data_IF_097897532797
#
_entry.id   IF_097897532797
#
_cell.length_a   1.000
_cell.length_b   1.000
_cell.length_c   1.000
_cell.angle_alpha   90.00
_cell.angle_beta   90.00
_cell.angle_gamma   90.00
#
_symmetry.space_group_name_H-M   'P 1'
#
loop_
_entity.id
_entity.type
_entity.pdbx_description
1 polymer ?
#
# COMPACT_ATOMS: atom_id res chain seq x y z
N UNK A 1 -32.93 -34.19 -15.52
CA UNK A 1 -32.08 -35.89 -15.04
C UNK A 1 -31.64 -35.58 -14.61
N UNK A 2 -31.38 -36.63 -13.42
CA UNK A 2 -30.42 -37.24 -12.10
C UNK A 2 -29.27 -37.95 -12.27
N UNK A 3 -28.37 -37.46 -11.93
CA UNK A 3 -26.51 -38.37 -11.39
C UNK A 3 -25.74 -37.55 -10.71
N UNK A 4 -25.32 -37.85 -9.66
CA UNK A 4 -25.63 -39.07 -9.23
C UNK A 4 -24.86 -40.35 -8.66
N UNK A 5 -23.38 -40.20 -8.41
CA UNK A 5 -22.72 -41.11 -8.30
C UNK A 5 -22.15 -41.15 -7.14
N UNK A 6 -21.44 -42.77 -6.15
CA UNK A 6 -21.11 -42.62 -4.96
C UNK A 6 -20.15 -43.53 -4.88
N UNK A 7 -19.48 -43.28 -3.45
CA UNK A 7 -18.40 -43.43 -2.63
C UNK A 7 -17.69 -44.22 -2.92
N UNK A 8 -16.68 -44.67 -2.50
CA UNK A 8 -15.36 -45.68 -2.68
C UNK A 8 -13.91 -45.52 -1.83
N UNK A 9 -13.68 -45.89 -0.78
CA UNK A 9 -12.89 -46.44 0.53
C UNK A 9 -11.81 -47.03 -0.39
N UNK A 10 -10.42 -46.93 0.35
CA UNK A 10 -10.05 -48.09 1.36
C UNK A 10 -8.25 -48.19 0.75
N UNK A 11 -7.84 -47.95 2.09
CA UNK A 11 -6.39 -49.23 2.69
C UNK A 11 -5.00 -49.12 1.86
N UNK A 12 -4.03 -48.68 2.99
CA UNK A 12 -2.65 -48.66 2.33
C UNK A 12 -2.35 -49.99 2.83
N UNK A 13 -1.22 -50.28 2.17
CA UNK A 13 -0.24 -51.48 2.68
C UNK A 13 0.98 -51.48 2.19
N UNK A 14 1.86 -51.76 2.94
CA UNK A 14 3.70 -51.41 3.07
C UNK A 14 4.27 -52.48 2.82
N UNK A 15 5.26 -53.35 1.98
CA UNK A 15 6.14 -54.25 2.29
C UNK A 15 7.60 -53.78 1.51
N UNK A 16 8.51 -54.02 2.27
CA UNK A 16 9.78 -54.13 2.01
C UNK A 16 10.72 -55.25 0.97
N UNK A 17 11.49 -55.38 0.34
CA UNK A 17 12.41 -56.82 -0.26
C UNK A 17 13.58 -56.17 -0.95
N UNK A 18 14.85 -56.46 0.13
CA UNK A 18 15.85 -57.01 -0.36
C UNK A 18 16.27 -58.24 -1.12
N UNK A 19 17.30 -58.15 -1.96
CA UNK A 19 17.70 -58.98 -2.02
C UNK A 19 19.28 -58.87 -3.23
N UNK A 20 20.89 -59.33 -2.01
CA UNK A 20 21.67 -60.24 -1.99
C UNK A 20 22.70 -60.04 -3.43
N UNK A 21 23.40 -59.83 -3.15
CA UNK A 21 24.64 -60.80 -2.80
C UNK A 21 25.54 -61.38 -4.15
N UNK A 22 27.04 -61.80 -4.38
CA UNK A 22 27.95 -61.94 -3.65
C UNK A 22 29.60 -61.76 -4.60
N UNK A 23 30.38 -62.04 -4.01
CA UNK A 23 31.65 -60.89 -3.80
C UNK A 23 32.90 -61.11 -4.65
N UNK A 24 33.92 -60.75 -4.01
CA UNK A 24 35.14 -61.16 -4.22
C UNK A 24 36.47 -60.15 -4.98
N UNK A 25 37.81 -60.41 -4.75
CA UNK A 25 38.48 -60.14 -3.17
C UNK A 25 39.72 -59.10 -3.09
N UNK A 26 39.51 -59.09 -1.79
CA UNK A 26 41.37 -58.57 -1.36
C UNK A 26 42.10 -57.76 -1.35
N UNK A 27 42.27 -56.85 -1.31
CA UNK A 27 44.20 -55.92 -0.17
C UNK A 27 44.07 -55.11 0.25
N UNK A 28 44.78 -55.72 1.67
CA UNK A 28 44.72 -55.07 2.73
C UNK A 28 45.86 -53.71 2.25
N UNK A 29 45.71 -52.39 3.19
CA UNK A 29 45.41 -51.82 4.20
C UNK A 29 45.25 -50.33 4.11
N UNK A 30 45.27 -49.67 5.01
CA UNK A 30 44.58 -49.50 6.42
C UNK A 30 43.54 -48.56 6.89
N UNK A 31 44.50 -48.02 7.65
CA UNK A 31 43.20 -46.86 8.57
C UNK A 31 43.33 -45.29 8.77
N UNK A 32 42.18 -44.95 7.90
CA UNK A 32 42.14 -43.24 8.40
C UNK A 32 40.35 -42.82 8.10
N UNK A 33 40.18 -42.58 9.54
CA UNK A 33 38.56 -42.30 9.80
C UNK A 33 37.95 -41.19 8.78
N UNK A 34 37.10 -41.53 7.57
CA UNK A 34 36.29 -40.81 6.89
C UNK A 34 34.72 -40.31 7.84
N UNK A 35 34.75 -38.66 7.57
CA UNK A 35 33.42 -38.24 7.58
C UNK A 35 33.43 -37.78 6.12
N UNK A 36 32.58 -37.95 4.89
CA UNK A 36 32.43 -37.57 4.01
C UNK A 36 31.41 -36.47 4.35
N UNK A 37 31.79 -35.26 3.69
CA UNK A 37 30.51 -33.98 3.47
C UNK A 37 29.23 -34.25 2.46
N UNK A 38 28.14 -35.07 2.94
CA UNK A 38 26.95 -34.84 1.91
C UNK A 38 26.44 -33.80 1.40
N UNK A 39 26.66 -32.64 0.54
CA UNK A 39 25.74 -31.79 0.42
C UNK A 39 24.37 -31.25 0.38
N UNK A 40 24.01 -30.52 1.80
CA UNK A 40 22.40 -30.00 1.93
C UNK A 40 22.90 -28.99 1.14
N UNK A 41 21.85 -29.01 0.11
CA UNK A 41 21.24 -27.54 -0.22
C UNK A 41 20.07 -26.58 0.77
N UNK A 42 21.16 -25.88 1.24
CA UNK A 42 20.30 -24.88 2.54
C UNK A 42 19.96 -23.92 1.67
N UNK A 43 18.92 -23.86 1.07
CA UNK A 43 18.63 -21.98 1.00
C UNK A 43 18.76 -21.50 1.71
N UNK A 44 19.66 -20.61 1.75
CA UNK A 44 19.78 -19.28 2.34
C UNK A 44 19.36 -18.03 1.89
N UNK A 45 17.86 -18.03 2.51
CA UNK A 45 17.05 -16.73 2.59
C UNK A 45 18.24 -15.57 1.99
N UNK A 46 18.04 -15.25 1.14
CA UNK A 46 19.19 -13.85 0.58
C UNK A 46 18.65 -12.97 1.98
N UNK A 47 19.49 -12.61 2.84
CA UNK A 47 19.62 -11.76 3.78
C UNK A 47 20.18 -10.74 2.58
N UNK A 48 19.39 -9.53 1.87
CA UNK A 48 19.05 -8.33 1.23
C UNK A 48 19.95 -7.25 1.94
N UNK A 49 21.31 -7.34 1.31
CA UNK A 49 22.11 -5.85 2.48
C UNK A 49 21.21 -4.53 1.97
N UNK A 50 20.91 -4.24 3.39
CA UNK A 50 19.39 -2.86 3.80
C UNK A 50 20.34 -1.84 3.03
N UNK A 51 21.48 -1.89 3.71
CA UNK A 51 22.49 -1.06 2.94
C UNK A 51 22.00 -0.08 1.43
N UNK A 52 22.17 -1.10 0.77
CA UNK A 52 21.88 -0.46 -0.76
C UNK A 52 20.80 -0.17 -1.48
N UNK A 53 19.53 -0.87 -0.72
CA UNK A 53 18.07 -0.58 -1.25
C UNK A 53 17.38 0.67 -0.40
N UNK A 54 16.63 1.71 -0.94
CA UNK A 54 15.34 2.04 -0.29
C UNK A 54 13.90 1.52 -0.67
N UNK A 55 13.33 0.69 0.24
CA UNK A 55 12.00 -0.11 0.00
C UNK A 55 11.12 1.30 0.41
N UNK A 56 10.17 1.27 -0.34
CA UNK A 56 9.08 2.14 0.09
C UNK A 56 7.78 1.36 -0.19
N UNK A 57 7.30 1.43 0.98
CA UNK A 57 5.70 1.16 1.38
C UNK A 57 4.34 2.16 0.86
N UNK A 58 3.43 1.31 -0.17
CA UNK A 58 2.20 2.12 -0.67
C UNK A 58 1.01 1.28 -0.72
N UNK A 59 0.05 1.64 -0.31
CA UNK A 59 -1.17 0.96 -1.18
C UNK A 59 -0.87 1.19 -2.53
N UNK A 60 -1.23 -0.15 -3.21
CA UNK A 60 -1.34 -0.52 -4.77
C UNK A 60 -2.12 0.55 -5.43
N UNK A 61 -3.96 0.30 -5.01
CA UNK A 61 -4.97 1.11 -5.08
C UNK A 61 -5.31 2.45 -4.59
N UNK A 62 -4.19 3.06 -4.78
CA UNK A 62 -4.37 4.62 -4.37
C UNK A 62 -4.01 5.50 -5.27
N UNK A 63 -4.35 5.35 -6.73
CA UNK A 63 -4.15 6.46 -7.64
C UNK A 63 -4.22 8.19 -7.38
N UNK A 64 -3.61 8.83 -7.98
CA UNK A 64 -2.54 8.87 -9.39
C UNK A 64 -1.05 8.61 -7.78
N UNK A 65 -1.47 8.25 -6.35
CA UNK A 65 -0.07 8.91 -5.58
C UNK A 65 0.75 7.65 -5.85
N UNK A 66 0.50 6.35 -5.86
CA UNK A 66 0.96 4.93 -6.30
C UNK A 66 0.12 4.00 -6.00
N UNK A 67 0.01 3.50 -7.31
CA UNK A 67 -1.06 2.53 -7.98
C UNK A 67 -0.17 1.40 -9.09
N UNK A 68 -1.29 0.52 -9.19
CA UNK A 68 -0.81 -0.32 -10.53
C UNK A 68 -1.32 0.30 -11.85
N UNK A 69 -0.53 0.24 -12.83
CA UNK A 69 -0.78 0.87 -13.91
C UNK A 69 -1.68 0.19 -15.00
N UNK A 70 -1.77 0.72 -15.94
CA UNK A 70 -2.79 -0.32 -17.17
C UNK A 70 -2.33 -1.44 -18.12
N UNK A 71 -0.88 -1.18 -17.92
CA UNK A 71 0.26 -2.40 -18.19
C UNK A 71 0.79 -3.42 -17.14
N UNK A 72 0.67 -3.44 -15.80
CA UNK A 72 0.30 -3.77 -14.81
C UNK A 72 2.12 -3.82 -13.88
N UNK A 73 1.95 -2.53 -14.04
CA UNK A 73 3.34 -2.03 -13.60
C UNK A 73 3.48 -1.33 -12.23
N UNK A 74 3.99 -0.84 -11.35
CA UNK A 74 3.46 0.21 -10.24
C UNK A 74 4.29 1.09 -10.85
N UNK A 75 3.27 2.35 -10.69
CA UNK A 75 3.28 3.83 -11.35
C UNK A 75 2.31 4.95 -10.39
N UNK A 76 3.32 5.87 -10.49
CA UNK A 76 2.10 6.98 -9.63
C UNK A 76 3.05 8.09 -9.09
N UNK A 77 2.73 9.21 -8.60
CA UNK A 77 3.55 10.24 -8.31
C UNK A 77 4.75 10.26 -7.70
N UNK A 78 4.04 10.01 -6.27
CA UNK A 78 5.32 9.36 -5.34
C UNK A 78 5.84 8.64 -5.49
N UNK A 79 5.87 7.06 -6.41
CA UNK A 79 6.81 6.65 -6.77
C UNK A 79 7.76 6.66 -7.67
N UNK A 80 6.97 7.30 -8.83
CA UNK A 80 8.62 8.69 -9.41
C UNK A 80 8.97 10.00 -8.78
N UNK A 81 8.85 10.20 -7.56
CA UNK A 81 9.53 11.01 -6.54
C UNK A 81 10.32 10.09 -5.55
N UNK A 82 9.94 9.01 -5.38
CA UNK A 82 10.51 8.06 -4.45
C UNK A 82 11.82 7.48 -5.49
N UNK A 83 11.68 6.91 -6.87
CA UNK A 83 12.69 6.87 -7.79
C UNK A 83 13.60 7.62 -8.26
N UNK A 84 13.71 9.27 -8.48
CA UNK A 84 14.17 9.79 -8.43
C UNK A 84 15.20 9.98 -7.14
N UNK A 85 14.20 9.66 -5.71
CA UNK A 85 14.99 10.30 -4.64
C UNK A 85 16.32 9.00 -4.28
N UNK A 86 15.78 7.92 -4.57
CA UNK A 86 16.50 6.43 -4.18
C UNK A 86 18.08 6.85 -5.37
N UNK A 87 17.65 7.27 -6.50
CA UNK A 87 18.88 7.57 -7.74
C UNK A 87 19.71 8.70 -7.00
N UNK A 88 19.07 9.64 -6.20
CA UNK A 88 20.12 10.69 -5.37
C UNK A 88 20.82 9.84 -4.66
N UNK A 89 20.28 9.31 -3.66
CA UNK A 89 20.36 8.42 -2.32
C UNK A 89 21.87 7.51 -3.14
N UNK A 90 21.78 7.21 -4.24
CA UNK A 90 22.79 5.78 -4.81
C UNK A 90 21.83 4.75 -4.21
N UNK A 91 20.86 4.46 -3.94
CA UNK A 91 19.93 3.25 -3.82
C UNK A 91 18.99 2.44 -4.63
N UNK A 92 19.39 1.51 -4.62
CA UNK A 92 18.38 0.50 -5.29
C UNK A 92 16.99 0.94 -5.24
N UNK A 93 15.69 1.31 -6.06
CA UNK A 93 13.92 1.71 -5.49
C UNK A 93 13.54 0.20 -5.48
N UNK A 94 13.03 -0.27 -3.87
CA UNK A 94 12.48 -1.16 -4.14
C UNK A 94 10.70 -0.55 -3.68
N UNK A 95 9.78 -0.81 -4.27
CA UNK A 95 8.57 -0.49 -4.55
C UNK A 95 7.93 -1.91 -3.23
N UNK A 96 6.86 -1.68 -2.28
CA UNK A 96 6.29 -2.71 -1.87
C UNK A 96 5.12 -2.61 -1.31
N UNK A 97 3.71 -3.38 -2.19
CA UNK A 97 2.75 -2.79 -2.33
C UNK A 97 2.56 -3.83 -0.74
N UNK A 98 1.37 -2.83 0.06
CA UNK A 98 0.94 -2.89 1.23
C UNK A 98 -0.35 -3.10 1.38
N UNK A 99 -0.93 -4.02 2.69
CA UNK A 99 -2.62 -3.83 3.09
C UNK A 99 -2.08 -2.57 3.59
N UNK A 100 -3.26 -1.62 3.45
CA UNK A 100 -3.29 -0.09 4.15
C UNK A 100 -3.16 0.36 5.60
N UNK A 101 -3.86 -0.76 6.23
CA UNK A 101 -4.75 -1.47 7.55
C UNK A 101 -3.28 -2.39 8.46
N UNK A 102 -1.76 -2.86 7.44
CA UNK A 102 -0.86 -3.30 7.49
C UNK A 102 0.39 -2.31 8.09
N UNK A 103 0.14 -1.16 7.52
CA UNK A 103 1.40 -0.60 7.47
C UNK A 103 2.21 -0.01 8.66
N UNK A 104 1.59 0.05 9.40
CA UNK A 104 2.57 0.26 10.86
C UNK A 104 3.14 -0.93 11.03
N UNK A 105 2.86 -2.27 11.18
CA UNK A 105 3.56 -3.28 11.72
C UNK A 105 4.28 -3.49 10.45
N UNK A 106 4.47 -3.30 9.34
CA UNK A 106 5.61 -3.13 7.66
C UNK A 106 6.28 -2.56 8.22
N UNK A 107 6.38 -0.85 8.77
CA UNK A 107 7.07 0.25 8.92
C UNK A 107 8.03 -0.58 10.03
N UNK A 108 7.27 -1.30 11.34
CA UNK A 108 8.23 -1.55 12.16
C UNK A 108 9.30 -2.75 12.93
N UNK A 109 8.56 -3.90 11.68
CA UNK A 109 9.02 -4.81 11.31
C UNK A 109 10.74 -4.51 10.50
N UNK A 110 10.00 -3.68 9.69
CA UNK A 110 11.25 -3.02 9.13
C UNK A 110 11.66 -3.66 7.24
N UNK A 111 10.03 -4.25 7.11
CA UNK A 111 9.74 -4.69 5.65
C UNK A 111 9.89 -3.55 4.82
N UNK A 112 9.79 -2.62 5.49
CA UNK A 112 9.77 -1.05 4.59
C UNK A 112 10.05 -0.16 5.49
N UNK A 113 11.23 0.84 4.83
CA UNK A 113 12.13 1.60 5.16
C UNK A 113 11.04 3.27 5.17
N UNK A 114 10.25 3.72 4.38
CA UNK A 114 8.99 4.54 5.03
C UNK A 114 7.86 3.91 4.13
N UNK A 115 6.53 4.97 4.71
CA UNK A 115 5.22 4.99 3.93
C UNK A 115 4.97 6.39 3.10
N UNK A 116 5.33 6.20 1.97
CA UNK A 116 4.95 7.16 1.13
C UNK A 116 4.30 6.82 -0.26
N UNK A 117 2.81 7.11 0.22
CA UNK A 117 1.71 7.26 -0.88
C UNK A 117 0.50 7.83 -0.67
N UNK A 118 0.70 8.89 -0.21
CA UNK A 118 -1.09 10.34 -0.26
C UNK A 118 -0.72 9.96 1.42
N UNK A 119 0.56 10.26 1.59
CA UNK A 119 0.38 9.86 3.83
C UNK A 119 -0.03 11.13 4.58
N UNK A 120 -1.34 11.54 4.97
CA UNK A 120 -1.60 12.49 5.95
C UNK A 120 -0.88 12.15 6.84
N UNK A 121 -0.31 13.57 7.44
CA UNK A 121 0.24 13.96 8.86
C UNK A 121 -0.55 14.05 9.72
N UNK A 122 -2.27 14.85 9.45
CA UNK A 122 -2.60 15.12 10.70
C UNK A 122 -3.36 14.18 11.53
N UNK A 123 -3.39 14.12 12.66
CA UNK A 123 -3.87 13.21 13.54
C UNK A 123 -2.96 11.92 13.83
N UNK A 124 -1.68 12.24 13.39
CA UNK A 124 -0.88 11.12 13.41
C UNK A 124 0.72 11.38 13.97
N UNK A 125 0.82 13.01 14.36
CA UNK A 125 1.96 13.55 13.87
C UNK A 125 3.39 12.80 15.01
N UNK A 126 2.54 12.58 16.36
CA UNK A 126 4.13 11.66 16.92
C UNK A 126 3.65 10.10 16.84
N UNK A 127 3.15 9.68 15.73
CA UNK A 127 3.19 8.15 15.68
C UNK A 127 4.69 7.89 14.52
N UNK A 128 4.93 8.79 13.70
CA UNK A 128 6.42 8.71 13.06
C UNK A 128 7.24 9.91 13.12
N UNK A 129 8.28 9.44 12.60
CA UNK A 129 9.50 10.93 12.34
C UNK A 129 8.78 10.99 10.58
N UNK A 130 8.54 12.25 10.23
CA UNK A 130 7.89 12.95 9.47
C UNK A 130 9.19 13.65 8.44
N UNK A 131 9.15 13.48 7.27
CA UNK A 131 9.47 14.65 6.02
C UNK A 131 8.28 16.18 6.60
N UNK A 132 9.36 16.82 5.85
CA UNK A 132 8.37 18.49 5.74
C UNK A 132 6.91 17.72 4.81
N UNK A 133 6.06 18.54 4.78
CA UNK A 133 4.71 17.90 3.99
C UNK A 133 5.04 18.63 2.57
N UNK A 134 5.07 17.85 1.80
CA UNK A 134 5.08 17.97 0.28
C UNK A 134 4.28 18.18 -0.94
N UNK A 135 2.28 17.96 -0.26
CA UNK A 135 1.35 18.52 -0.96
C UNK A 135 0.05 18.72 0.06
N UNK A 136 -0.61 19.60 -0.72
CA UNK A 136 -1.97 19.70 0.07
C UNK A 136 -3.06 18.85 -0.25
N UNK A 137 -3.53 18.05 0.65
CA UNK A 137 -4.96 17.60 -0.14
C UNK A 137 -6.17 17.83 1.07
N UNK A 138 -7.20 17.39 0.61
CA UNK A 138 -8.58 17.72 1.09
C UNK A 138 -9.46 15.81 1.43
N UNK A 139 -9.86 15.50 2.75
CA UNK A 139 -10.74 14.73 2.44
C UNK A 139 -12.19 14.80 2.40
N UNK A 140 -12.52 14.30 1.65
CA UNK A 140 -14.29 14.35 0.94
C UNK A 140 -14.83 13.35 0.63
N UNK A 141 -16.35 13.44 0.25
CA UNK A 141 -17.18 12.93 0.22
C UNK A 141 -17.57 12.24 -1.13
N UNK A 142 -17.76 10.94 -1.53
CA UNK A 142 -17.86 10.83 -3.48
C UNK A 142 -19.78 10.74 -3.34
N UNK A 143 -20.47 10.68 -4.32
CA UNK A 143 -21.57 10.56 -4.01
C UNK A 143 -21.91 10.08 -5.78
N UNK A 144 -22.95 9.25 -6.27
CA UNK A 144 -23.35 8.96 -6.96
C UNK A 144 -23.93 10.48 -7.63
N UNK A 145 -24.04 10.97 -8.88
CA UNK A 145 -24.16 12.39 -9.37
C UNK A 145 -26.24 12.13 -9.91
N UNK A 146 -26.39 10.67 -9.76
CA UNK A 146 -28.18 10.82 -9.25
C UNK A 146 -28.48 10.91 -8.21
N UNK A 147 -27.86 10.76 -7.18
CA UNK A 147 -28.45 11.11 -5.96
C UNK A 147 -28.81 12.05 -5.21
N UNK A 148 -29.98 12.01 -4.17
CA UNK A 148 -30.21 13.40 -3.67
C UNK A 148 -29.51 14.22 -2.90
N UNK A 149 -28.08 13.53 -2.68
CA UNK A 149 -26.91 14.01 -1.92
C UNK A 149 -26.45 14.98 -2.07
N UNK A 150 -26.66 16.78 -2.06
CA UNK A 150 -25.92 18.12 -2.07
C UNK A 150 -25.32 18.28 -0.81
N UNK A 151 -25.11 17.88 0.08
CA UNK A 151 -24.20 18.33 1.02
C UNK A 151 -23.85 17.21 2.33
N UNK A 152 -23.32 17.64 3.45
CA UNK A 152 -22.70 16.77 4.58
C UNK A 152 -24.01 16.24 5.04
N UNK A 153 -24.99 17.31 5.55
CA UNK A 153 -26.14 17.40 6.26
C UNK A 153 -27.29 16.03 5.15
N UNK A 154 -27.25 16.06 4.12
CA UNK A 154 -27.68 14.68 3.51
C UNK A 154 -27.17 13.60 3.53
N UNK A 155 -26.14 13.37 4.41
CA UNK A 155 -25.78 12.16 4.50
C UNK A 155 -26.51 11.68 5.95
N UNK A 156 -27.13 12.25 6.92
CA UNK A 156 -28.56 11.65 7.95
C UNK A 156 -28.74 10.82 7.50
N UNK A 157 -28.93 9.45 8.78
CA UNK A 157 -29.36 8.58 7.91
C UNK A 157 -28.92 7.32 6.66
N UNK A 158 -27.79 7.83 5.94
CA UNK A 158 -27.17 7.44 5.05
C UNK A 158 -25.65 6.11 5.82
N UNK A 159 -25.37 5.72 4.26
CA UNK A 159 -24.45 4.07 4.45
C UNK A 159 -23.04 4.93 4.15
N UNK A 160 -22.51 5.75 4.80
CA UNK A 160 -20.88 5.78 4.72
C UNK A 160 -20.08 4.99 4.63
N UNK A 161 -19.22 4.77 3.75
CA UNK A 161 -17.91 3.90 3.66
C UNK A 161 -16.52 4.53 3.90
N UNK A 162 -15.62 3.73 4.04
CA UNK A 162 -14.48 4.81 3.98
C UNK A 162 -13.02 3.81 4.46
N UNK A 163 -11.88 3.78 3.38
CA UNK A 163 -11.10 3.07 3.98
C UNK A 163 -10.65 2.49 5.58
N UNK A 164 -10.10 1.24 5.54
CA UNK A 164 -9.91 0.93 6.89
C UNK A 164 -8.45 1.75 7.34
N UNK A 165 -7.91 2.23 8.64
CA UNK A 165 -7.08 3.33 9.07
C UNK A 165 -6.31 4.05 8.30
N UNK A 166 -7.38 4.73 7.04
CA UNK A 166 -7.39 6.27 6.45
C UNK A 166 -7.54 7.67 7.91
N UNK A 167 -7.08 8.50 6.64
CA UNK A 167 -7.12 10.05 7.39
C UNK A 167 -8.64 10.52 7.37
N UNK A 168 -9.68 10.08 6.42
CA UNK A 168 -10.84 9.99 6.50
C UNK A 168 -11.41 9.44 7.40
N UNK A 169 -11.12 7.86 7.90
CA UNK A 169 -11.88 7.53 9.20
C UNK A 169 -11.25 7.96 10.38
N UNK A 170 -10.19 8.15 10.11
CA UNK A 170 -9.40 9.22 11.98
C UNK A 170 -10.88 10.33 11.94
N UNK A 171 -11.02 11.10 10.78
CA UNK A 171 -11.22 12.28 10.84
C UNK A 171 -12.97 12.54 11.17
N UNK A 172 -13.29 11.06 10.21
CA UNK A 172 -15.15 10.82 10.95
C UNK A 172 -14.89 10.40 12.57
N UNK A 173 -13.93 9.48 13.01
CA UNK A 173 -13.81 8.67 14.41
C UNK A 173 -13.49 10.00 15.65
N UNK A 174 -13.04 11.74 15.06
CA UNK A 174 -12.80 12.30 15.69
C UNK A 174 -14.31 13.29 15.90
N UNK A 175 -14.73 13.84 14.44
CA UNK A 175 -16.00 14.41 14.22
C UNK A 175 -17.35 13.60 14.66
N UNK A 176 -17.20 13.16 15.70
CA UNK A 176 -18.39 12.18 16.61
C UNK A 176 -19.97 12.76 16.19
N UNK A 177 -19.89 14.16 16.45
CA UNK A 177 -21.34 14.54 16.12
C UNK A 177 -21.53 14.70 14.53
N UNK A 178 -21.04 14.35 12.92
CA UNK A 178 -21.55 14.06 12.23
C UNK A 178 -21.69 12.63 11.81
N UNK A 179 -20.42 11.65 12.57
CA UNK A 179 -20.07 10.56 12.32
C UNK A 179 -21.89 9.67 12.96
N UNK A 180 -22.24 10.48 13.89
CA UNK A 180 -23.26 10.22 14.89
C UNK A 180 -24.58 10.12 13.80
N UNK A 181 -24.81 11.44 12.98
CA UNK A 181 -25.59 11.38 12.15
C UNK A 181 -26.01 10.48 10.78
N UNK A 182 -24.89 9.56 10.63
CA UNK A 182 -24.93 8.21 9.43
C UNK A 182 -26.14 7.46 10.23
N UNK A 183 -26.45 6.85 9.11
CA UNK A 183 -27.59 5.24 9.10
C UNK A 183 -26.49 4.35 9.50
N UNK A 184 -25.16 4.39 9.07
CA UNK A 184 -24.17 3.55 9.10
C UNK A 184 -23.15 3.79 8.83
N UNK A 185 -21.93 3.60 9.49
CA UNK A 185 -20.65 4.31 8.61
C UNK A 185 -19.61 2.81 8.96
N UNK A 186 -19.22 2.59 8.50
CA UNK A 186 -18.40 0.91 7.59
C UNK A 186 -16.70 1.44 7.13
N UNK A 187 -16.06 0.30 7.34
CA UNK A 187 -14.59 0.55 6.19
C UNK A 187 -14.72 -0.49 5.16
N UNK A 188 -13.78 0.09 4.37
CA UNK A 188 -13.59 -0.92 3.01
C UNK A 188 -12.40 -0.91 3.45
N UNK A 189 -11.54 -2.41 2.60
CA UNK A 189 -10.46 -2.56 2.56
C UNK A 189 -8.99 -1.55 1.76
N UNK A 190 -10.17 -0.82 0.20
CA UNK A 190 -9.42 -0.48 -0.84
C UNK A 190 -10.47 0.55 -1.25
N UNK A 191 -10.46 1.46 -2.41
CA UNK A 191 -11.44 2.67 -2.58
C UNK A 191 -11.79 2.15 -3.98
N UNK A 192 -11.10 1.08 -4.49
CA UNK A 192 -11.77 0.31 -5.56
C UNK A 192 -13.01 -0.18 -5.52
N UNK A 193 -13.16 -1.34 -4.75
CA UNK A 193 -14.14 -1.46 -3.86
C UNK A 193 -14.98 -0.45 -3.74
N UNK A 194 -14.64 0.40 -3.09
CA UNK A 194 -15.64 1.04 -2.47
C UNK A 194 -16.27 2.35 -3.74
N UNK A 195 -15.71 2.06 -4.41
CA UNK A 195 -16.72 2.96 -5.86
C UNK A 195 -16.91 1.94 -6.54
N UNK A 196 -17.00 0.48 -6.21
CA UNK A 196 -18.29 -0.65 -6.99
C UNK A 196 -18.92 -0.42 -6.27
N UNK A 197 -18.99 -0.44 -4.69
CA UNK A 197 -20.27 -0.51 -3.75
C UNK A 197 -21.01 0.66 -3.61
N UNK A 198 -20.47 1.47 -4.34
CA UNK A 198 -21.18 2.92 -4.13
C UNK A 198 -22.11 2.84 -5.59
N UNK A 199 -21.16 2.35 -6.46
CA UNK A 199 -22.07 2.08 -7.95
C UNK A 199 -23.33 1.21 -7.85
N UNK A 200 -23.16 0.15 -7.32
CA UNK A 200 -23.78 -0.87 -7.01
C UNK A 200 -24.93 -0.52 -5.83
N UNK A 201 -25.25 1.07 -5.44
CA UNK A 201 -25.83 1.51 -4.10
C UNK A 201 -26.04 0.83 -2.87
N UNK A 202 -24.99 -0.09 -2.73
CA UNK A 202 -24.54 -0.95 -1.09
C UNK A 202 -24.14 0.27 -0.33
N UNK A 203 -23.67 0.90 -0.77
CA UNK A 203 -23.42 2.53 0.40
C UNK A 203 -24.03 3.41 -0.60
N UNK A 204 -24.15 4.27 0.51
CA UNK A 204 -24.66 5.93 0.00
C UNK A 204 -24.03 7.07 -0.83
N UNK A 205 -22.55 6.59 -0.01
CA UNK A 205 -21.19 7.88 0.20
C UNK A 205 -20.15 7.02 0.27
N UNK A 206 -19.01 7.69 -0.75
CA UNK A 206 -17.47 7.34 0.53
C UNK A 206 -16.41 8.33 0.72
N UNK A 207 -16.27 8.81 2.31
CA UNK A 207 -15.40 9.15 2.54
C UNK A 207 -14.04 9.41 2.28
N UNK A 208 -12.86 10.00 1.34
CA UNK A 208 -11.86 9.55 1.02
C UNK A 208 -10.86 10.98 0.87
N UNK A 209 -9.61 10.61 0.38
CA UNK A 209 -9.04 11.70 -0.33
C UNK A 209 -9.30 12.57 -1.49
N UNK A 210 -9.68 14.05 -1.86
CA UNK A 210 -9.95 14.18 -2.76
C UNK A 210 -8.72 14.46 -4.51
N UNK A 211 -7.82 13.99 -3.89
CA UNK A 211 -6.96 13.60 -5.05
C UNK A 211 -7.42 11.77 -5.72
N UNK A 212 -7.44 11.28 -5.42
CA UNK A 212 -7.80 9.64 -5.25
C UNK A 212 -9.65 9.34 -5.75
N UNK A 213 -10.05 10.54 -5.34
CA UNK A 213 -11.32 10.98 -6.02
C UNK A 213 -11.63 11.89 -6.91
N UNK A 214 -11.49 12.44 -7.63
CA UNK A 214 -10.73 13.16 -8.65
C UNK A 214 -9.83 12.51 -10.10
N UNK A 215 -9.46 11.72 -9.97
CA UNK A 215 -8.90 10.33 -10.80
C UNK A 215 -9.81 8.88 -11.07
N UNK A 216 -10.45 9.15 -10.01
CA UNK A 216 -11.15 7.76 -10.26
C UNK A 216 -12.64 8.34 -10.95
N UNK A 217 -13.04 9.63 -10.59
CA UNK A 217 -13.79 10.11 -11.33
C UNK A 217 -13.51 10.27 -12.69
N UNK A 218 -12.60 10.56 -12.97
CA UNK A 218 -12.22 10.88 -14.25
C UNK A 218 -12.01 9.28 -15.11
N UNK A 219 -10.96 8.80 -14.59
CA UNK A 219 -10.95 7.40 -15.16
C UNK A 219 -12.26 6.82 -15.10
N UNK A 220 -13.39 6.90 -14.38
CA UNK A 220 -14.35 6.49 -15.13
C UNK A 220 -15.32 7.26 -15.99
N UNK A 221 -15.21 7.77 -16.61
CA UNK A 221 -15.32 9.22 -17.64
C UNK A 221 -15.90 10.22 -17.11
N UNK A 222 -15.55 10.72 -16.25
CA UNK A 222 -15.98 11.97 -15.63
C UNK A 222 -17.80 11.77 -15.10
N UNK A 223 -18.64 11.21 -15.27
CA UNK A 223 -20.27 11.03 -15.26
C UNK A 223 -20.17 10.22 -14.01
N UNK A 224 -21.48 10.22 -13.23
CA UNK A 224 -21.91 9.23 -12.52
C UNK A 224 -21.85 9.02 -11.47
N UNK A 225 -20.47 10.09 -10.87
CA UNK A 225 -19.88 10.23 -9.07
C UNK A 225 -19.69 11.61 -9.18
N UNK A 226 -20.09 12.02 -7.81
CA UNK A 226 -19.70 13.50 -7.58
C UNK A 226 -19.03 13.63 -6.47
N UNK A 227 -18.49 14.45 -6.01
CA UNK A 227 -17.74 15.13 -5.02
C UNK A 227 -18.23 15.88 -4.08
N UNK A 228 -18.51 16.12 -3.54
CA UNK A 228 -19.56 17.26 -2.15
C UNK A 228 -18.55 18.82 -1.71
N UNK A 229 -19.26 19.38 -2.30
CA UNK A 229 -18.25 20.92 -2.25
C UNK A 229 -17.66 21.24 -0.90
N UNK A 230 -18.46 20.99 0.36
CA UNK A 230 -17.62 20.90 1.32
C UNK A 230 -16.76 19.62 1.89
N UNK A 231 -15.00 20.32 2.32
CA UNK A 231 -14.16 18.81 2.46
C UNK A 231 -15.03 18.43 4.11
N UNK A 232 -14.24 17.23 4.15
CA UNK A 232 -14.52 16.55 5.72
C UNK A 232 -13.65 17.53 6.55
N UNK A 233 -12.40 17.67 6.03
CA UNK A 233 -10.84 17.69 6.42
C UNK A 233 -9.98 18.25 5.68
N UNK A 234 -8.97 19.43 5.65
CA UNK A 234 -8.20 19.39 5.51
C UNK A 234 -6.73 18.70 6.08
N UNK A 235 -5.93 18.86 4.67
CA UNK A 235 -4.75 17.78 5.38
C UNK A 235 -3.39 17.56 4.48
N UNK A 236 -1.89 17.55 4.90
CA UNK A 236 -0.64 17.70 4.14
C UNK A 236 -0.21 16.09 4.07
N UNK A 237 0.50 15.91 3.09
CA UNK A 237 0.90 14.51 3.00
C UNK A 237 2.26 14.71 3.33
N UNK A 238 2.94 13.59 3.81
CA UNK A 238 4.29 13.44 3.93
C UNK A 238 4.78 12.13 4.22
N UNK A 239 6.03 12.07 4.26
CA UNK A 239 6.42 10.65 4.22
C UNK A 239 6.94 10.27 5.59
N UNK A 240 6.41 8.99 5.78
CA UNK A 240 6.39 8.27 7.40
C UNK A 240 7.32 7.72 7.71
N UNK A 241 8.65 7.84 8.34
CA UNK A 241 9.46 7.31 8.75
C UNK A 241 9.49 6.24 9.71
N UNK A 242 9.82 5.24 10.28
CA UNK A 242 9.79 4.67 12.04
C UNK A 242 10.41 5.88 12.84
N UNK A 243 9.44 5.93 13.86
CA UNK A 243 9.84 6.80 14.56
C UNK A 243 11.11 7.10 15.21
N UNK A 244 11.79 7.59 15.87
CA UNK A 244 13.30 8.08 15.79
C UNK A 244 14.30 8.02 15.09
N UNK A 245 13.98 7.18 13.52
CA UNK A 245 15.05 7.32 12.59
C UNK A 245 15.16 8.46 11.89
N UNK A 246 15.61 10.05 11.97
CA UNK A 246 15.80 11.07 12.06
C UNK A 246 17.00 10.73 10.72
N UNK A 247 17.81 10.09 10.39
CA UNK A 247 19.18 9.70 9.79
C UNK A 247 18.38 9.76 8.53
N UNK A 248 17.66 8.48 8.31
CA UNK A 248 16.81 8.53 7.22
C UNK A 248 15.71 9.22 6.64
N UNK A 249 15.13 10.11 7.54
CA UNK A 249 14.57 10.96 6.93
C UNK A 249 15.30 12.16 6.63
N UNK A 250 16.50 12.84 7.22
CA UNK A 250 17.09 13.42 6.71
C UNK A 250 17.79 13.71 5.50
N UNK A 251 17.87 12.01 5.51
CA UNK A 251 18.92 11.84 3.81
C UNK A 251 18.02 12.19 2.53
N UNK A 252 16.59 11.66 2.62
CA UNK A 252 14.86 11.61 1.40
C UNK A 252 15.35 13.23 2.15
N UNK A 253 14.84 13.58 3.19
CA UNK A 253 14.59 15.42 3.13
C UNK A 253 15.70 16.21 1.85
N UNK A 254 16.57 16.37 2.59
CA UNK A 254 17.68 16.73 1.24
C UNK A 254 17.77 16.50 0.03
N UNK A 255 17.67 15.00 -0.43
CA UNK A 255 17.16 14.72 -1.59
C UNK A 255 16.16 15.78 -2.41
N UNK A 256 14.90 15.68 -1.23
CA UNK A 256 13.33 16.34 -2.14
C UNK A 256 13.74 17.70 -2.04
N UNK A 257 14.67 18.51 -0.68
CA UNK A 257 14.39 19.71 -1.01
C UNK A 257 15.30 20.13 -2.33
N UNK A 258 16.53 20.01 -2.96
CA UNK A 258 17.22 19.39 -4.15
C UNK A 258 16.57 19.07 -5.46
N UNK A 259 15.36 18.40 -5.14
CA UNK A 259 14.68 18.02 -6.27
C UNK A 259 13.47 19.19 -6.45
N UNK A 260 13.07 19.76 -5.36
CA UNK A 260 12.61 21.50 -5.31
C UNK A 260 13.33 22.14 -5.89
N UNK A 261 13.96 22.15 -5.19
CA UNK A 261 15.20 23.41 -6.39
C UNK A 261 15.78 23.24 -7.51
N UNK A 262 15.79 22.20 -8.22
CA UNK A 262 16.29 22.03 -9.29
C UNK A 262 15.00 21.85 -10.30
N UNK A 263 13.79 21.92 -9.85
CA UNK A 263 12.62 21.66 -10.55
C UNK A 263 11.93 20.46 -10.91
N UNK A 264 12.83 19.37 -10.57
CA UNK A 264 12.65 18.24 -10.88
C UNK A 264 11.14 17.78 -10.15
N UNK A 265 10.86 17.98 -9.07
CA UNK A 265 9.59 17.96 -8.41
C UNK A 265 8.68 18.28 -8.91
N UNK A 266 8.33 19.61 -9.50
CA UNK A 266 7.63 20.50 -10.61
C UNK A 266 7.16 19.82 -11.63
N UNK A 267 7.91 19.16 -12.26
CA UNK A 267 8.18 17.80 -13.70
C UNK A 267 7.11 16.84 -13.53
N UNK A 268 7.71 16.44 -12.36
CA UNK A 268 6.92 15.25 -11.95
C UNK A 268 5.21 15.89 -12.12
N UNK A 269 5.08 16.67 -10.84
CA UNK A 269 4.28 17.25 -10.73
C UNK A 269 2.91 17.80 -11.69
N UNK A 270 3.56 18.14 -13.13
CA UNK A 270 2.76 18.91 -14.28
C UNK A 270 2.53 17.69 -15.20
N UNK A 271 3.19 16.28 -14.72
CA UNK A 271 2.91 15.47 -15.41
C UNK A 271 2.07 14.56 -15.43
N UNK A 272 1.72 14.63 -13.54
CA UNK A 272 0.37 13.74 -12.89
C UNK A 272 -0.34 14.76 -12.62
N UNK A 273 -0.64 16.10 -12.18
CA UNK A 273 -1.76 16.52 -12.23
C UNK A 273 -2.14 18.06 -13.27
N UNK A 274 -0.82 18.01 -14.55
CA UNK A 274 -0.96 19.18 -15.05
C UNK A 274 -0.62 20.87 -14.65
N UNK A 275 -0.55 20.54 -12.71
CA UNK A 275 -0.14 22.13 -12.37
C UNK A 275 1.12 21.33 -11.69
N UNK A 276 1.69 22.18 -10.82
CA UNK A 276 2.36 22.11 -10.02
C UNK A 276 1.68 21.89 -8.84
N UNK A 277 1.60 20.78 -7.89
CA UNK A 277 0.80 20.57 -6.11
C UNK A 277 2.12 21.04 -5.50
N UNK A 278 3.14 21.03 -5.79
CA UNK A 278 3.81 20.39 -4.39
C UNK A 278 4.14 21.66 -3.49
N UNK A 279 4.61 21.58 -2.48
CA UNK A 279 4.76 22.46 -1.02
C UNK A 279 5.88 22.56 -1.00
N UNK A 280 6.48 21.37 -0.09
CA UNK A 280 8.11 21.33 0.76
C UNK A 280 8.18 22.88 1.80
N UNK A 281 7.53 23.63 1.90
CA UNK A 281 7.91 25.06 3.35
C UNK A 281 8.45 24.55 3.61
#
# INVERSE_FOLDING_TARGET
MKKMYLLGILAAFVLAGCSSAKPAESSSADTSKAETTVAGETTTAAVTDSKNTFTVGFDQDFPPMGFVGDDGEFTGFDLELAAEVAKRLGKEIKYQPIAWDAKDMELSSGTIDCIWNGFSIQGREDKYTWSKPYMNNEQVFVVKSDSSIESIEDLAGKTVEVQADSSAEAALKENTELASTFGKLQTVADYNTGFMDLDMGGVDAIAMDSVVANYQITKRGGEGFTVLDTPLSTEEYGIGFKLGNEALRDEVQKALDEMKADGTMKTISEKWFGKDVTTLN
#
